data_IF_506812742731
#
_entry.id   IF_506812742731
#
_cell.length_a   1.000
_cell.length_b   1.000
_cell.length_c   1.000
_cell.angle_alpha   90.00
_cell.angle_beta   90.00
_cell.angle_gamma   90.00
#
_symmetry.space_group_name_H-M   'P 1'
#
loop_
_entity.id
_entity.type
_entity.pdbx_description
1 polymer ?
#
# COMPACT_ATOMS: atom_id res chain seq x y z
N UNK A 1 39.09 -24.20 14.88
CA UNK A 1 38.59 -22.79 15.34
C UNK A 1 37.05 -22.71 15.21
N UNK A 2 36.32 -22.53 16.37
CA UNK A 2 35.13 -22.75 16.19
C UNK A 2 34.55 -20.33 16.52
N UNK A 3 34.14 -19.77 15.51
CA UNK A 3 33.66 -18.83 15.56
C UNK A 3 32.10 -18.81 15.70
N UNK A 4 31.92 -18.96 16.96
CA UNK A 4 30.22 -18.82 17.07
C UNK A 4 29.78 -17.27 16.33
N UNK A 5 28.70 -17.45 15.81
CA UNK A 5 28.01 -16.28 15.31
C UNK A 5 26.60 -16.28 15.74
N UNK A 6 26.85 -15.80 17.46
CA UNK A 6 25.49 -15.44 17.60
C UNK A 6 24.57 -14.70 16.79
N UNK A 7 23.46 -15.22 16.65
CA UNK A 7 22.28 -14.34 15.84
C UNK A 7 21.31 -14.26 16.81
N UNK A 8 21.62 -13.03 17.68
CA UNK A 8 21.01 -13.10 18.73
C UNK A 8 19.67 -11.97 18.21
N UNK A 9 18.36 -12.29 18.82
CA UNK A 9 17.29 -11.35 18.27
C UNK A 9 17.25 -11.22 17.01
N UNK A 10 15.49 -11.50 16.60
CA UNK A 10 15.10 -10.71 15.54
C UNK A 10 14.62 -9.50 16.22
N UNK A 11 15.12 -8.70 16.07
CA UNK A 11 14.75 -7.01 15.97
C UNK A 11 13.24 -7.01 15.48
N UNK A 12 12.45 -6.66 16.05
CA UNK A 12 11.12 -6.10 16.05
C UNK A 12 10.38 -5.13 14.55
N UNK A 13 10.94 -5.34 13.70
CA UNK A 13 10.98 -4.17 12.71
C UNK A 13 9.97 -3.22 12.96
N UNK A 14 10.86 -1.53 13.30
CA UNK A 14 9.84 -0.47 13.64
C UNK A 14 9.30 -0.51 12.45
N UNK A 15 7.46 -0.40 12.62
CA UNK A 15 6.97 0.22 11.61
C UNK A 15 6.74 1.46 11.58
N UNK A 16 6.80 1.99 9.80
CA UNK A 16 6.42 3.46 9.86
C UNK A 16 5.65 3.82 9.31
N UNK A 17 4.77 4.87 9.67
CA UNK A 17 3.99 5.49 9.06
C UNK A 17 3.70 6.05 7.77
N UNK A 18 3.11 6.46 7.31
CA UNK A 18 2.72 6.88 6.21
C UNK A 18 3.44 8.32 6.03
N UNK A 19 2.68 9.26 6.79
CA UNK A 19 2.77 10.91 7.05
C UNK A 19 4.00 10.46 7.63
N UNK A 20 4.64 9.73 8.22
CA UNK A 20 6.02 10.29 8.88
C UNK A 20 7.05 9.73 7.88
N UNK A 21 6.99 8.63 7.40
CA UNK A 21 7.81 8.68 6.19
C UNK A 21 7.79 9.51 5.04
N UNK A 22 6.80 10.17 4.56
CA UNK A 22 6.56 11.84 4.07
C UNK A 22 7.15 13.20 4.79
N UNK A 23 7.52 12.97 5.99
CA UNK A 23 7.94 14.00 6.44
C UNK A 23 9.61 14.08 6.40
N UNK A 24 10.20 13.02 6.51
CA UNK A 24 11.25 12.66 6.70
C UNK A 24 12.22 12.73 5.50
N UNK A 25 11.52 12.25 4.14
CA UNK A 25 11.53 12.56 2.89
C UNK A 25 11.58 14.04 2.55
N UNK A 26 10.44 14.65 2.87
CA UNK A 26 10.59 16.28 2.66
C UNK A 26 11.58 17.31 3.24
N UNK A 27 11.92 16.97 4.13
CA UNK A 27 13.11 17.36 5.12
C UNK A 27 14.20 16.90 4.42
N UNK A 28 14.61 15.68 3.88
CA UNK A 28 15.75 15.95 3.26
C UNK A 28 15.52 16.37 1.81
N UNK A 29 14.76 16.79 0.97
CA UNK A 29 14.38 17.19 -0.44
C UNK A 29 14.45 19.00 0.41
N UNK A 30 14.43 19.64 1.19
CA UNK A 30 14.42 20.88 1.82
C UNK A 30 15.99 20.92 2.13
N UNK A 31 16.57 19.98 2.00
CA UNK A 31 18.31 20.06 2.05
C UNK A 31 18.68 20.35 3.28
N UNK A 32 18.37 19.12 4.25
CA UNK A 32 19.03 19.35 5.54
C UNK A 32 19.70 17.94 5.01
N UNK A 33 20.90 17.53 5.61
CA UNK A 33 21.47 16.60 5.59
C UNK A 33 21.20 15.41 6.15
N UNK A 34 20.94 14.34 4.62
CA UNK A 34 20.45 12.76 4.95
C UNK A 34 20.99 12.41 6.35
N UNK A 35 22.41 12.54 6.87
CA UNK A 35 23.15 11.83 7.98
C UNK A 35 22.30 12.15 8.89
N UNK A 36 21.97 13.66 9.16
CA UNK A 36 21.30 14.12 10.93
C UNK A 36 20.11 13.49 10.65
N UNK A 37 19.32 13.37 9.51
CA UNK A 37 17.75 12.90 9.49
C UNK A 37 17.80 11.51 9.74
N UNK A 38 18.36 10.70 9.02
CA UNK A 38 18.93 9.25 9.71
C UNK A 38 19.14 9.11 10.95
N UNK A 39 20.29 10.45 11.37
CA UNK A 39 20.39 10.12 12.93
C UNK A 39 19.38 10.42 14.06
N UNK A 40 18.50 11.31 13.48
CA UNK A 40 17.65 11.77 14.23
C UNK A 40 16.38 11.00 14.82
N UNK A 41 15.77 10.38 13.32
CA UNK A 41 14.84 9.28 13.26
C UNK A 41 15.35 7.96 13.42
N UNK A 42 16.37 7.48 13.74
CA UNK A 42 16.72 6.08 13.56
C UNK A 42 17.24 4.93 12.31
N UNK A 43 17.24 5.80 11.48
CA UNK A 43 16.55 5.07 9.98
C UNK A 43 18.05 4.37 9.45
N UNK A 44 18.66 3.93 8.78
CA UNK A 44 19.53 3.84 7.90
C UNK A 44 19.51 4.65 6.68
N UNK A 45 20.47 4.97 5.65
CA UNK A 45 20.64 6.19 4.61
C UNK A 45 20.15 5.48 3.59
N UNK A 46 20.48 3.94 3.25
CA UNK A 46 19.47 3.31 2.20
C UNK A 46 17.73 3.14 2.42
N UNK A 47 17.49 3.06 3.74
CA UNK A 47 15.93 3.06 3.97
C UNK A 47 14.73 4.71 3.49
N UNK A 48 15.95 5.73 3.99
CA UNK A 48 16.07 7.11 3.21
C UNK A 48 15.47 6.94 1.90
N UNK A 49 16.78 6.69 0.87
CA UNK A 49 16.47 6.71 -0.23
C UNK A 49 15.87 5.88 -1.09
N UNK A 50 15.05 4.74 -0.24
CA UNK A 50 13.95 3.66 -0.95
C UNK A 50 12.84 4.82 -0.63
N UNK A 51 12.40 5.35 0.46
CA UNK A 51 11.49 6.59 0.25
C UNK A 51 11.49 7.63 -0.17
N UNK A 52 12.39 8.04 -0.12
CA UNK A 52 12.42 9.11 -1.29
C UNK A 52 11.86 8.60 -2.62
N UNK A 53 12.67 7.78 -3.12
CA UNK A 53 12.60 7.39 -4.36
C UNK A 53 10.97 7.02 -5.03
N UNK A 54 10.52 6.15 -3.73
CA UNK A 54 9.12 5.59 -4.02
C UNK A 54 7.98 7.00 -3.71
N UNK A 55 8.25 7.99 -2.77
CA UNK A 55 7.56 8.93 -2.88
C UNK A 55 7.62 9.88 -4.30
N UNK A 56 8.90 9.86 -5.06
CA UNK A 56 9.06 11.31 -5.99
C UNK A 56 8.47 10.45 -7.19
N UNK A 57 8.43 8.93 -6.92
CA UNK A 57 7.64 8.36 -8.34
C UNK A 57 6.01 8.24 -8.19
N UNK A 58 5.49 8.25 -6.88
CA UNK A 58 4.09 8.46 -6.29
C UNK A 58 3.80 9.54 -6.45
N UNK A 59 4.86 10.55 -6.42
CA UNK A 59 4.24 12.41 -5.55
C UNK A 59 2.84 12.99 -6.78
N UNK A 60 3.16 12.56 -7.84
CA UNK A 60 2.63 13.07 -8.82
C UNK A 60 0.84 12.69 -8.70
N UNK A 61 0.92 11.43 -8.43
CA UNK A 61 -1.06 11.05 -8.04
C UNK A 61 -1.02 12.14 -6.89
N UNK A 62 -1.30 12.46 -6.16
CA UNK A 62 -1.54 13.99 -5.44
C UNK A 62 -2.18 15.17 -5.74
N UNK A 63 -1.54 15.25 -7.58
CA UNK A 63 -2.33 16.15 -8.29
C UNK A 63 -2.88 15.77 -9.41
N UNK A 64 -3.18 14.22 -9.26
CA UNK A 64 -4.40 13.84 -10.22
C UNK A 64 -5.32 14.05 -9.42
N UNK A 65 -6.61 14.52 -10.12
CA UNK A 65 -8.09 14.93 -10.04
C UNK A 65 -9.13 13.30 -9.92
N UNK A 66 -9.98 13.94 -8.88
CA UNK A 66 -10.15 12.41 -8.23
C UNK A 66 -11.31 11.83 -9.01
N UNK A 67 -11.15 11.97 -10.34
CA UNK A 67 -11.51 11.23 -11.43
C UNK A 67 -11.50 9.80 -11.44
N UNK A 68 -10.48 9.16 -10.43
CA UNK A 68 -10.56 7.77 -10.76
C UNK A 68 -10.85 7.25 -9.25
N UNK A 69 -11.09 7.93 -8.48
CA UNK A 69 -11.69 7.58 -6.93
C UNK A 69 -13.35 7.25 -7.37
N UNK A 70 -13.95 8.35 -8.21
CA UNK A 70 -15.20 8.57 -8.29
C UNK A 70 -15.69 7.19 -9.04
N UNK A 71 -14.70 7.09 -10.22
CA UNK A 71 -15.01 6.20 -11.65
C UNK A 71 -14.96 5.01 -10.43
N UNK A 72 -14.02 4.59 -9.67
CA UNK A 72 -13.06 2.84 -9.10
C UNK A 72 -14.80 2.54 -8.10
N UNK A 73 -15.16 4.23 -7.48
CA UNK A 73 -16.34 3.37 -6.46
C UNK A 73 -17.66 3.38 -6.93
N UNK A 74 -17.98 3.68 -8.27
CA UNK A 74 -19.27 3.84 -9.35
C UNK A 74 -18.79 2.07 -10.01
N UNK A 75 -17.62 1.84 -10.48
CA UNK A 75 -17.15 0.52 -11.09
C UNK A 75 -17.32 -0.70 -9.72
N UNK A 76 -17.21 -0.30 -8.58
CA UNK A 76 -16.89 -1.42 -7.28
C UNK A 76 -19.07 -1.77 -7.51
N UNK A 77 -19.56 -0.40 -7.42
CA UNK A 77 -20.88 -0.80 -6.90
C UNK A 77 -21.91 -1.16 -8.36
N UNK A 78 -21.46 -1.27 -9.27
CA UNK A 78 -21.97 -1.86 -10.89
C UNK A 78 -21.35 -3.52 -10.66
N UNK A 79 -20.04 -3.66 -9.91
CA UNK A 79 -19.87 -5.07 -10.22
C UNK A 79 -20.47 -5.78 -9.12
N UNK A 80 -20.66 -5.09 -7.88
CA UNK A 80 -21.88 -5.37 -6.85
C UNK A 80 -23.05 -5.81 -7.07
N UNK A 81 -23.75 -5.03 -7.89
CA UNK A 81 -25.40 -5.03 -8.12
C UNK A 81 -25.05 -6.25 -9.59
N UNK A 82 -23.97 -6.18 -10.61
CA UNK A 82 -24.01 -7.36 -11.54
C UNK A 82 -23.70 -8.83 -10.80
N UNK A 83 -23.03 -9.30 -9.61
CA UNK A 83 -22.94 -10.26 -9.12
C UNK A 83 -24.16 -10.79 -8.55
N UNK A 84 -24.51 -9.76 -8.06
CA UNK A 84 -25.97 -10.17 -7.65
C UNK A 84 -27.34 -10.84 -8.44
N UNK A 85 -27.45 -10.34 -9.43
CA UNK A 85 -27.69 -10.22 -10.42
C UNK A 85 -27.73 -11.82 -11.32
N UNK A 86 -26.35 -11.81 -11.18
CA UNK A 86 -25.81 -12.98 -12.01
C UNK A 86 -26.59 -14.38 -10.76
N UNK A 87 -26.05 -13.95 -9.43
CA UNK A 87 -26.43 -14.95 -8.20
C UNK A 87 -28.11 -15.16 -8.25
N UNK A 88 -28.69 -14.33 -8.61
CA UNK A 88 -30.65 -14.79 -8.72
C UNK A 88 -30.46 -15.28 -9.82
N UNK A 89 -30.33 -15.33 -10.95
CA UNK A 89 -30.78 -15.69 -12.18
C UNK A 89 -29.87 -16.94 -12.38
N UNK A 90 -28.87 -17.18 -11.76
CA UNK A 90 -28.18 -18.56 -11.29
C UNK A 90 -29.00 -19.41 -10.50
N UNK A 91 -29.55 -18.97 -9.71
CA UNK A 91 -30.76 -19.88 -8.07
C UNK A 91 -31.64 -20.18 -9.37
N UNK A 92 -32.39 -19.20 -10.16
CA UNK A 92 -33.62 -19.54 -10.95
C UNK A 92 -33.53 -21.04 -11.51
N UNK A 93 -32.20 -20.41 -13.15
CA UNK A 93 -31.79 -21.38 -13.86
C UNK A 93 -31.80 -22.88 -13.22
N UNK A 94 -30.99 -22.78 -11.94
CA UNK A 94 -30.88 -24.66 -10.85
C UNK A 94 -32.56 -24.70 -10.98
N UNK A 95 -33.49 -23.81 -10.26
CA UNK A 95 -34.75 -24.60 -9.69
C UNK A 95 -35.29 -25.17 -11.02
N UNK A 96 -35.45 -24.03 -12.07
CA UNK A 96 -35.98 -24.47 -13.81
C UNK A 96 -35.27 -25.47 -14.05
N UNK A 97 -33.91 -26.21 -14.01
CA UNK A 97 -33.65 -27.15 -14.01
C UNK A 97 -33.80 -28.27 -13.07
N UNK A 98 -34.12 -28.60 -11.85
CA UNK A 98 -34.55 -29.05 -10.53
C UNK A 98 -36.07 -29.94 -11.55
N UNK A 99 -37.27 -28.59 -11.57
CA UNK A 99 -38.80 -28.69 -12.10
C UNK A 99 -39.09 -29.68 -13.18
N UNK A 100 -37.67 -30.20 -14.29
CA UNK A 100 -37.51 -30.64 -15.21
C UNK A 100 -37.24 -32.15 -14.89
N UNK A 101 -36.41 -32.88 -13.78
CA UNK A 101 -36.50 -33.68 -13.53
C UNK A 101 -37.80 -34.72 -12.79
#
# INVERSE_FOLDING_TARGET
MLCKRHREGAMKRRRWDSKTKTKIVLEGLSGRPVSEICNEYGIHQNQFYIWRDKFLSEAHKAFDSKKDVGEVIRLRKKNQELTQIIGSLTVELKKTEDEFI
#
